data_IF_015726845597
#
_entry.id   IF_015726845597
#
_cell.length_a   1.000
_cell.length_b   1.000
_cell.length_c   1.000
_cell.angle_alpha   90.00
_cell.angle_beta   90.00
_cell.angle_gamma   90.00
#
_symmetry.space_group_name_H-M   'P 1'
#
loop_
_entity.id
_entity.type
_entity.pdbx_description
1 polymer ?
#
# COMPACT_ATOMS: atom_id res chain seq x y z
N UNK A 1 -10.68 -4.31 -1.11
CA UNK A 1 -11.25 -5.67 -0.99
C UNK A 1 -11.35 -6.44 -2.06
N UNK A 2 -10.79 -8.26 -2.07
CA UNK A 2 -10.48 -8.77 -3.54
C UNK A 2 -11.72 -8.36 -4.28
N UNK A 3 -13.17 -9.04 -3.20
CA UNK A 3 -14.37 -9.27 -3.82
C UNK A 3 -14.96 -7.96 -4.73
N UNK A 4 -14.72 -6.86 -4.03
CA UNK A 4 -14.80 -5.44 -4.73
C UNK A 4 -13.82 -5.13 -6.13
N UNK A 5 -12.60 -5.43 -5.89
CA UNK A 5 -11.98 -6.12 -7.30
C UNK A 5 -12.72 -6.64 -8.58
N UNK A 6 -12.81 -8.03 -8.05
CA UNK A 6 -13.53 -8.83 -8.96
C UNK A 6 -14.55 -8.55 -9.64
N UNK A 7 -15.76 -7.95 -9.13
CA UNK A 7 -16.70 -7.43 -9.56
C UNK A 7 -16.65 -6.45 -10.11
N UNK A 8 -15.85 -4.99 -10.06
CA UNK A 8 -15.52 -3.75 -10.95
C UNK A 8 -14.68 -4.42 -12.26
N UNK A 9 -15.95 -4.42 -13.18
CA UNK A 9 -15.07 -4.55 -14.76
C UNK A 9 -13.95 -3.44 -15.21
N UNK A 10 -13.89 -2.81 -14.70
CA UNK A 10 -13.24 -0.95 -15.18
C UNK A 10 -12.04 -1.03 -14.46
N UNK A 11 -11.46 -1.68 -13.45
CA UNK A 11 -10.26 -1.99 -12.35
C UNK A 11 -9.91 -2.89 -13.03
N UNK A 12 -8.37 -2.60 -13.77
CA UNK A 12 -7.66 -3.31 -13.82
C UNK A 12 -6.46 -3.80 -13.14
N UNK A 13 -6.08 -2.76 -12.13
CA UNK A 13 -4.82 -3.30 -11.36
C UNK A 13 -5.74 -2.73 -9.69
N UNK A 14 -5.26 -3.31 -8.69
CA UNK A 14 -5.52 -2.87 -7.51
C UNK A 14 -4.33 -3.59 -6.14
N UNK A 15 -3.92 -2.59 -5.42
CA UNK A 15 -3.18 -2.99 -3.99
C UNK A 15 -4.27 -3.58 -3.22
N UNK A 16 -3.96 -4.71 -2.45
CA UNK A 16 -4.85 -5.50 -1.28
C UNK A 16 -4.33 -5.86 -0.77
N UNK A 17 -4.44 -5.50 1.26
CA UNK A 17 -4.56 -6.04 1.70
C UNK A 17 -4.76 -7.18 2.22
N UNK A 18 -4.19 -8.72 2.75
CA UNK A 18 -4.18 -9.58 2.99
C UNK A 18 -3.54 -10.45 3.72
N UNK A 19 -4.12 -11.36 4.47
CA UNK A 19 -3.36 -12.22 5.41
C UNK A 19 -3.18 -13.53 4.96
N UNK A 20 -2.21 -14.07 4.74
CA UNK A 20 -1.96 -15.38 4.10
C UNK A 20 -1.84 -16.08 4.66
N UNK A 21 -3.23 -17.07 4.66
CA UNK A 21 -3.11 -18.18 5.00
C UNK A 21 -2.71 -19.37 5.30
N UNK A 22 -2.29 -19.70 4.00
CA UNK A 22 -1.48 -20.94 3.66
C UNK A 22 -0.41 -20.56 2.23
N UNK A 23 0.77 -21.07 1.85
CA UNK A 23 1.64 -21.45 1.03
C UNK A 23 1.54 -22.75 0.56
N UNK A 24 1.40 -22.78 -0.64
CA UNK A 24 1.77 -24.30 -1.10
C UNK A 24 2.77 -24.33 -2.48
N UNK A 25 3.69 -24.17 -2.16
CA UNK A 25 5.19 -24.39 -4.12
C UNK A 25 4.58 -25.87 -4.34
N UNK A 26 4.40 -25.35 -5.83
CA UNK A 26 4.58 -26.89 -6.56
C UNK A 26 5.32 -26.35 -7.88
N UNK A 27 5.35 -27.47 -8.82
CA UNK A 27 6.50 -27.42 -9.90
C UNK A 27 5.48 -27.49 -11.13
N UNK A 28 5.73 -26.94 -12.06
CA UNK A 28 5.08 -27.18 -13.24
C UNK A 28 5.66 -28.44 -14.07
N UNK A 29 4.98 -28.94 -14.76
CA UNK A 29 5.25 -29.97 -15.61
C UNK A 29 6.92 -29.62 -16.71
N UNK A 30 6.89 -28.60 -16.88
CA UNK A 30 8.36 -27.74 -17.16
C UNK A 30 9.49 -27.30 -16.34
N UNK A 31 8.95 -28.08 -14.86
CA UNK A 31 9.81 -28.26 -13.51
C UNK A 31 10.13 -26.87 -12.85
N UNK A 32 9.36 -25.53 -13.83
CA UNK A 32 9.57 -24.32 -12.91
C UNK A 32 8.27 -24.46 -11.66
N UNK A 33 9.08 -23.48 -10.76
CA UNK A 33 8.47 -23.51 -9.11
C UNK A 33 7.66 -22.43 -9.52
N UNK A 34 6.38 -22.55 -8.55
CA UNK A 34 5.19 -21.43 -8.32
C UNK A 34 4.32 -21.93 -7.03
N UNK A 35 3.78 -21.01 -6.52
CA UNK A 35 3.19 -21.13 -5.33
C UNK A 35 1.71 -20.68 -5.62
N UNK A 36 0.65 -21.52 -4.95
CA UNK A 36 -0.67 -20.97 -4.37
C UNK A 36 -0.77 -20.70 -2.96
N UNK A 37 -1.06 -19.48 -2.87
CA UNK A 37 -1.52 -18.54 -1.96
C UNK A 37 -2.76 -18.56 -1.75
N UNK A 38 -3.15 -19.09 -0.33
CA UNK A 38 -4.37 -19.08 0.22
C UNK A 38 -4.72 -17.62 1.20
N UNK A 39 -5.40 -16.57 0.86
CA UNK A 39 -5.12 -15.45 1.62
C UNK A 39 -6.64 -14.73 1.86
N UNK A 40 -7.00 -14.00 2.82
CA UNK A 40 -8.22 -13.34 3.56
C UNK A 40 -7.76 -11.92 3.75
N UNK A 41 -8.58 -11.22 3.37
CA UNK A 41 -8.74 -9.48 3.16
C UNK A 41 -10.12 -9.46 4.01
N UNK A 42 -10.42 -8.92 5.06
CA UNK A 42 -11.80 -8.94 6.18
C UNK A 42 -12.62 -8.98 5.35
N UNK A 43 -12.71 -9.70 3.92
CA UNK A 43 -14.03 -9.85 3.52
C UNK A 43 -14.86 -11.80 2.81
N UNK A 44 -13.32 -11.91 2.54
CA UNK A 44 -13.67 -13.00 1.74
C UNK A 44 -11.93 -13.87 1.85
N UNK A 45 -12.14 -15.06 1.65
CA UNK A 45 -11.04 -16.26 1.40
C UNK A 45 -10.69 -16.32 -0.12
N UNK A 46 -9.65 -15.99 -0.57
CA UNK A 46 -9.28 -16.13 -1.98
C UNK A 46 -7.74 -16.57 -1.90
N UNK A 47 -7.63 -17.76 -3.61
CA UNK A 47 -6.65 -17.88 -3.76
C UNK A 47 -5.69 -17.52 -4.61
N UNK A 48 -5.00 -17.53 -4.84
CA UNK A 48 -3.66 -16.55 -6.04
C UNK A 48 -3.20 -17.59 -6.16
N UNK A 49 -1.96 -17.44 -7.51
CA UNK A 49 -0.85 -17.89 -7.90
C UNK A 49 -0.13 -16.85 -8.27
N UNK A 50 1.47 -17.33 -8.32
CA UNK A 50 2.36 -16.53 -8.12
C UNK A 50 3.37 -17.40 -8.90
N UNK A 51 4.40 -16.94 -9.73
CA UNK A 51 4.96 -17.71 -10.94
C UNK A 51 6.96 -17.63 -10.40
N UNK A 52 7.40 -18.54 -10.27
CA UNK A 52 8.92 -18.54 -10.07
C UNK A 52 9.27 -16.81 -9.89
N UNK A 53 9.39 -15.75 -10.53
CA UNK A 53 10.54 -14.66 -10.38
C UNK A 53 9.15 -14.00 -9.17
N UNK A 54 8.39 -14.34 -8.91
CA UNK A 54 7.61 -13.63 -7.76
C UNK A 54 7.90 -14.14 -6.54
N UNK A 55 7.84 -15.20 -6.74
CA UNK A 55 7.89 -16.54 -5.58
C UNK A 55 9.32 -15.89 -4.87
N UNK A 56 10.32 -15.89 -5.86
CA UNK A 56 11.94 -15.95 -5.58
C UNK A 56 12.16 -14.94 -4.26
N UNK A 57 11.47 -13.51 -5.29
CA UNK A 57 11.72 -12.07 -4.41
C UNK A 57 11.15 -12.10 -2.86
N UNK A 58 9.80 -13.33 -3.08
CA UNK A 58 9.28 -13.01 -1.93
C UNK A 58 8.84 -14.03 -0.69
N UNK A 59 10.05 -15.03 -1.16
CA UNK A 59 9.78 -16.19 0.24
C UNK A 59 10.04 -16.16 1.35
N UNK A 60 11.04 -15.16 1.98
CA UNK A 60 11.15 -15.08 3.34
C UNK A 60 10.02 -14.15 3.90
N UNK A 61 9.02 -13.52 3.11
CA UNK A 61 7.54 -12.95 3.70
C UNK A 61 6.72 -13.96 3.63
N UNK A 62 6.81 -14.75 2.88
CA UNK A 62 5.53 -15.50 2.35
C UNK A 62 5.48 -16.68 3.68
N UNK A 63 5.20 -16.09 4.63
CA UNK A 63 5.12 -16.74 6.08
C UNK A 63 3.12 -16.56 6.40
N UNK A 64 3.16 -18.27 6.82
CA UNK A 64 1.72 -18.25 7.37
C UNK A 64 1.41 -17.15 8.34
N UNK A 65 0.19 -16.61 8.64
CA UNK A 65 -0.29 -15.49 9.37
C UNK A 65 0.53 -13.96 9.20
N UNK A 66 0.96 -13.94 8.18
CA UNK A 66 1.80 -12.73 7.65
C UNK A 66 0.76 -11.52 6.93
N UNK A 67 0.78 -10.63 7.46
CA UNK A 67 0.04 -9.56 6.56
C UNK A 67 1.21 -9.03 5.54
N UNK A 68 0.02 -9.12 4.22
CA UNK A 68 0.86 -8.88 3.03
C UNK A 68 -0.05 -7.42 2.16
N UNK A 69 0.49 -6.72 1.72
CA UNK A 69 0.06 -6.10 0.66
C UNK A 69 0.17 -6.46 -0.89
N UNK A 70 -1.07 -7.26 -1.70
CA UNK A 70 -0.40 -7.29 -3.14
C UNK A 70 -0.86 -6.67 -3.99
N UNK A 71 0.23 -6.43 -4.97
CA UNK A 71 -0.77 -5.46 -5.92
C UNK A 71 -0.97 -6.52 -7.70
N UNK A 72 -1.68 -6.84 -7.35
CA UNK A 72 -2.85 -7.73 -8.56
C UNK A 72 -3.08 -6.49 -9.68
N UNK A 73 -3.62 -7.41 -11.21
CA UNK A 73 -4.24 -7.19 -12.24
C UNK A 73 -4.87 -8.17 -12.56
N UNK A 74 -6.02 -7.43 -13.12
CA UNK A 74 -6.34 -8.42 -15.04
C UNK A 74 -6.06 -8.79 -15.81
N UNK A 75 -5.66 -9.97 -16.01
CA UNK A 75 -5.54 -10.31 -17.56
C UNK A 75 -6.59 -11.38 -18.53
N UNK A 76 -6.98 -10.49 -18.82
CA UNK A 76 -8.03 -11.09 -19.87
C UNK A 76 -7.59 -11.59 -21.03
N UNK A 77 -8.09 -12.84 -21.32
CA UNK A 77 -7.39 -13.62 -22.04
C UNK A 77 -8.20 -13.23 -23.69
N UNK A 78 -7.65 -13.27 -25.08
CA UNK A 78 -8.27 -13.18 -26.05
C UNK A 78 -8.99 -14.14 -26.59
N UNK A 79 -8.76 -15.08 -26.00
CA UNK A 79 -9.77 -16.01 -26.80
C UNK A 79 -10.94 -16.19 -26.20
N UNK A 80 -11.72 -16.75 -27.16
CA UNK A 80 -13.45 -16.82 -26.82
C UNK A 80 -14.03 -17.25 -25.94
N UNK A 81 -13.13 -17.15 -24.63
CA UNK A 81 -14.07 -17.86 -23.44
C UNK A 81 -13.34 -16.61 -22.64
N UNK A 82 -12.91 -15.62 -22.90
CA UNK A 82 -12.63 -14.19 -21.81
C UNK A 82 -12.56 -14.61 -20.65
N UNK A 83 -11.41 -15.26 -20.48
CA UNK A 83 -11.09 -16.17 -18.81
C UNK A 83 -10.22 -14.80 -18.34
N UNK A 84 -10.83 -14.02 -17.47
CA UNK A 84 -10.11 -13.15 -16.46
C UNK A 84 -8.93 -13.73 -15.53
N UNK A 85 -7.96 -14.10 -15.69
CA UNK A 85 -6.88 -14.17 -14.74
C UNK A 85 -6.50 -13.03 -13.76
N UNK A 86 -6.37 -13.71 -12.68
CA UNK A 86 -5.66 -12.56 -11.39
C UNK A 86 -4.38 -12.85 -11.33
N UNK A 87 -3.27 -11.75 -11.83
CA UNK A 87 -1.95 -12.06 -11.45
C UNK A 87 -1.54 -11.37 -10.28
N UNK A 88 -0.70 -11.63 -9.77
CA UNK A 88 0.25 -10.72 -8.79
C UNK A 88 1.57 -10.33 -9.49
N UNK A 89 1.42 -9.36 -9.32
CA UNK A 89 3.09 -8.17 -9.64
C UNK A 89 4.21 -7.65 -8.93
N UNK A 90 3.14 -7.50 -7.39
CA UNK A 90 4.35 -7.27 -6.42
C UNK A 90 3.44 -7.69 -5.05
N UNK A 91 4.41 -8.10 -4.01
CA UNK A 91 4.15 -8.59 -2.93
C UNK A 91 5.18 -7.71 -2.20
N UNK A 92 4.51 -7.27 -1.08
CA UNK A 92 5.27 -6.47 0.66
C UNK A 92 5.13 -6.84 1.42
N UNK A 93 5.72 -7.15 2.87
CA UNK A 93 4.99 -6.69 3.74
C UNK A 93 4.70 -5.66 4.53
N UNK A 94 3.60 -6.04 4.97
CA UNK A 94 2.68 -4.65 5.60
C UNK A 94 3.68 -4.00 7.06
N UNK A 95 4.01 -4.97 7.68
CA UNK A 95 5.26 -4.43 8.76
C UNK A 95 6.19 -3.93 8.10
N UNK A 96 6.75 -4.58 7.25
CA UNK A 96 7.74 -3.70 6.83
C UNK A 96 7.41 -2.23 6.05
N UNK A 97 6.25 -1.83 5.66
CA UNK A 97 5.90 -0.80 5.08
C UNK A 97 5.32 0.19 6.31
N UNK A 98 4.93 0.14 7.08
CA UNK A 98 4.54 0.50 8.43
C UNK A 98 5.85 0.82 9.34
N UNK A 99 6.76 -0.14 8.89
CA UNK A 99 8.28 0.55 9.89
C UNK A 99 9.53 0.98 9.14
N UNK A 100 9.23 1.61 7.26
CA UNK A 100 9.83 1.86 6.65
C UNK A 100 9.71 3.40 6.82
N UNK A 101 10.68 4.16 6.82
CA UNK A 101 11.31 5.43 7.50
C UNK A 101 10.34 6.37 6.36
N UNK A 102 9.50 7.30 7.15
CA UNK A 102 8.93 8.25 5.84
C UNK A 102 9.83 9.31 5.46
N UNK A 103 10.30 9.59 4.23
CA UNK A 103 11.39 10.29 3.64
C UNK A 103 10.58 11.65 3.17
N UNK A 104 9.57 11.85 2.73
CA UNK A 104 8.89 12.96 2.62
C UNK A 104 7.50 12.94 2.98
N UNK A 105 6.81 13.77 3.14
CA UNK A 105 5.41 13.75 3.31
C UNK A 105 5.02 15.21 3.15
N UNK A 106 3.95 15.52 2.33
CA UNK A 106 2.94 16.91 1.80
C UNK A 106 1.91 17.15 3.00
N UNK A 107 1.26 17.75 3.63
CA UNK A 107 0.22 17.98 4.24
C UNK A 107 -0.64 18.90 3.65
N UNK A 108 -1.82 19.17 3.15
CA UNK A 108 -2.39 19.76 2.75
C UNK A 108 -3.50 20.38 3.81
N UNK A 109 -3.33 21.54 4.22
CA UNK A 109 -4.54 22.67 5.51
C UNK A 109 -5.38 23.54 4.62
N UNK A 110 -6.01 23.79 4.74
CA UNK A 110 -7.58 24.57 4.99
C UNK A 110 -7.89 25.55 6.30
N UNK A 111 -6.66 25.75 7.05
CA UNK A 111 -6.87 26.99 8.00
C UNK A 111 -5.19 27.18 8.42
N UNK A 112 -4.85 28.18 8.98
CA UNK A 112 -3.76 28.57 9.83
C UNK A 112 -3.82 27.34 11.57
N UNK A 113 -5.02 27.51 12.03
CA UNK A 113 -5.06 26.63 13.17
C UNK A 113 -4.72 24.91 12.73
N UNK A 114 -4.85 24.73 11.35
CA UNK A 114 -4.28 23.02 11.34
C UNK A 114 -2.86 23.27 11.54
N UNK A 115 -1.99 24.59 10.96
CA UNK A 115 -0.48 24.76 10.90
C UNK A 115 0.08 24.26 12.62
N UNK A 116 -0.63 24.47 13.45
CA UNK A 116 -0.50 24.75 15.15
C UNK A 116 -0.69 23.32 15.27
N UNK A 117 -1.60 22.46 14.93
CA UNK A 117 -1.58 21.31 15.12
C UNK A 117 -0.76 20.04 14.68
N UNK A 118 0.02 20.83 13.36
CA UNK A 118 0.98 19.75 12.49
C UNK A 118 2.37 20.28 13.75
N UNK A 119 2.54 21.31 13.80
CA UNK A 119 3.54 21.85 14.80
C UNK A 119 3.33 21.05 15.97
N UNK A 120 3.15 20.41 16.82
CA UNK A 120 2.52 19.72 18.02
C UNK A 120 3.46 18.11 17.38
N UNK A 121 3.48 17.84 16.16
CA UNK A 121 3.72 16.62 16.03
C UNK A 121 5.41 16.66 15.06
N UNK A 122 5.46 17.74 14.47
CA UNK A 122 6.79 18.19 13.89
C UNK A 122 8.17 19.00 14.59
N UNK A 123 7.77 18.61 16.15
CA UNK A 123 8.77 19.37 17.14
C UNK A 123 10.25 19.10 16.97
N UNK A 124 10.24 17.23 16.48
CA UNK A 124 11.51 16.85 16.60
C UNK A 124 12.54 17.19 15.45
N UNK A 125 14.25 17.73 15.25
CA UNK A 125 14.33 17.14 14.15
C UNK A 125 14.35 15.81 13.95
N UNK A 126 14.80 15.79 12.42
CA UNK A 126 14.45 13.37 12.07
C UNK A 126 14.68 13.95 10.34
N UNK A 127 14.93 12.98 9.74
CA UNK A 127 14.98 12.77 8.28
C UNK A 127 14.10 12.64 7.13
N UNK A 128 12.87 13.38 7.45
CA UNK A 128 11.66 13.70 6.46
C UNK A 128 11.60 15.06 6.37
N UNK A 129 11.63 14.82 4.92
CA UNK A 129 11.04 16.23 4.73
C UNK A 129 9.61 16.60 4.94
N UNK A 130 9.29 17.47 5.11
CA UNK A 130 7.95 17.97 5.54
C UNK A 130 7.58 19.21 4.10
N UNK A 131 6.58 18.92 3.19
CA UNK A 131 5.70 20.24 2.67
C UNK A 131 4.31 20.14 3.26
N UNK A 132 4.03 22.10 3.36
CA UNK A 132 3.02 22.19 3.62
C UNK A 132 2.24 22.91 2.47
N UNK A 133 0.78 22.54 2.08
CA UNK A 133 0.34 23.33 0.85
C UNK A 133 -0.90 23.73 2.03
N UNK A 134 -1.00 24.94 1.95
CA UNK A 134 -1.78 25.95 2.65
C UNK A 134 -3.24 26.03 1.50
N UNK A 135 -4.21 25.94 1.25
CA UNK A 135 -5.12 26.25 0.40
C UNK A 135 -5.72 27.05 1.21
N UNK A 136 -6.48 28.76 0.12
CA UNK A 136 -6.84 29.71 0.78
C UNK A 136 -8.03 29.79 -0.30
N UNK A 137 -9.01 30.50 -0.55
CA UNK A 137 -10.26 31.19 -0.87
C UNK A 137 -9.65 31.32 -2.51
N UNK A 138 -8.45 31.47 -3.23
CA UNK A 138 -7.93 32.36 -4.14
C UNK A 138 -6.49 31.28 -4.27
N UNK A 139 -5.66 30.96 -3.65
CA UNK A 139 -4.56 29.85 -3.77
C UNK A 139 -4.29 28.79 -3.31
N UNK A 140 -3.03 28.59 -3.63
CA UNK A 140 -2.36 27.07 -2.66
C UNK A 140 -1.02 27.72 -2.74
N UNK A 141 -1.01 28.02 -1.20
CA UNK A 141 0.47 28.05 -0.58
C UNK A 141 1.27 27.34 -0.51
N UNK A 142 2.30 27.08 -0.80
CA UNK A 142 3.13 25.90 -1.00
C UNK A 142 4.33 26.38 -0.26
N UNK A 143 4.58 25.56 0.54
CA UNK A 143 5.81 25.82 1.83
C UNK A 143 6.73 24.52 1.89
N UNK A 144 7.95 24.27 2.11
CA UNK A 144 8.76 23.33 2.19
C UNK A 144 9.62 23.69 3.60
N UNK A 145 9.52 22.83 4.58
CA UNK A 145 10.41 23.63 5.93
C UNK A 145 11.99 23.34 5.66
N UNK A 146 12.62 24.10 6.34
CA UNK A 146 14.12 24.07 5.79
C UNK A 146 14.76 23.01 6.33
N UNK A 147 14.34 22.40 7.64
CA UNK A 147 15.02 21.80 8.35
C UNK A 147 13.85 20.38 8.44
N UNK A 148 14.32 19.40 8.06
CA UNK A 148 14.22 17.89 7.98
C UNK A 148 13.39 17.04 9.63
N UNK A 149 12.07 16.63 9.83
CA UNK A 149 11.22 16.48 11.20
C UNK A 149 11.59 15.18 11.18
N UNK A 150 11.13 14.92 12.21
CA UNK A 150 11.18 13.82 12.58
C UNK A 150 9.59 13.36 12.47
N UNK A 151 9.02 12.03 11.81
CA UNK A 151 7.53 11.93 11.83
C UNK A 151 7.53 10.26 11.85
N UNK A 152 6.55 9.79 12.96
CA UNK A 152 6.46 8.89 12.82
C UNK A 152 4.90 8.41 12.22
N UNK A 153 4.81 7.09 11.61
CA UNK A 153 3.11 6.97 10.89
C UNK A 153 1.70 6.75 12.18
N UNK A 154 2.17 6.66 13.11
CA UNK A 154 1.49 6.97 14.47
C UNK A 154 0.69 8.41 13.86
N UNK A 155 1.55 9.07 14.44
CA UNK A 155 0.81 10.50 14.30
C UNK A 155 0.31 11.12 13.13
N UNK A 156 0.69 9.90 11.97
CA UNK A 156 -0.57 10.54 10.70
C UNK A 156 -1.62 10.14 11.39
N UNK A 157 -2.20 9.35 11.68
CA UNK A 157 -3.50 8.52 12.13
C UNK A 157 -3.86 9.46 12.66
N UNK A 158 -2.97 10.39 13.77
CA UNK A 158 -3.71 11.52 14.80
C UNK A 158 -4.55 12.57 14.12
N UNK A 159 -3.68 12.89 12.89
CA UNK A 159 -3.88 14.25 11.86
C UNK A 159 -5.10 14.11 11.09
N UNK A 160 -5.21 12.22 10.82
CA UNK A 160 -6.61 12.14 9.90
C UNK A 160 -8.04 12.56 10.63
N UNK A 161 -8.15 12.46 11.93
CA UNK A 161 -9.18 12.68 12.98
C UNK A 161 -9.76 13.80 13.16
N UNK A 162 -8.39 15.05 12.63
CA UNK A 162 -8.45 16.24 12.55
C UNK A 162 -8.77 16.87 11.25
N UNK A 163 -9.06 16.68 10.52
CA UNK A 163 -9.15 16.96 8.78
C UNK A 163 -7.73 17.26 8.02
N UNK A 164 -7.11 16.74 8.52
CA UNK A 164 -5.51 17.26 7.93
C UNK A 164 -5.11 16.37 6.91
N UNK A 165 -5.20 16.19 5.88
CA UNK A 165 -4.44 15.36 4.63
C UNK A 165 -3.08 15.37 4.48
N UNK A 166 -2.66 14.15 4.89
CA UNK A 166 -1.01 13.69 4.70
C UNK A 166 -0.99 12.83 3.75
N UNK A 167 0.20 13.09 2.75
CA UNK A 167 0.20 12.32 1.42
C UNK A 167 1.52 11.92 1.79
N UNK A 168 1.84 10.99 1.57
CA UNK A 168 3.25 10.30 1.76
C UNK A 168 4.08 10.32 0.43
N UNK A 169 5.38 10.49 0.08
CA UNK A 169 5.80 10.63 -1.38
C UNK A 169 7.31 9.37 -1.64
#
# INVERSE_FOLDING_TARGET
DYSSFISKEDLKDANIAATLLKVQERKTAKGNSYAVLKLTDLSSVFELFIFSDVLELNREILKEGSSLILTIFKNVSNDENRLTRINVQKIASLKDLFNSPINEVSFQLNSEEQIEKISTILNDEGKTIVNINLVTEDNILKFRLKNARKLERKSLNLLRNQEIQAIIN
#
